data_IF_283133294397
#
_entry.id   IF_283133294397
#
_cell.length_a   1.000
_cell.length_b   1.000
_cell.length_c   1.000
_cell.angle_alpha   90.00
_cell.angle_beta   90.00
_cell.angle_gamma   90.00
#
_symmetry.space_group_name_H-M   'P 1'
#
loop_
_entity.id
_entity.type
_entity.pdbx_description
1 polymer ?
#
# COMPACT_ATOMS: atom_id res chain seq x y z
N UNK A 1 -30.74 -43.78 0.00
CA UNK A 1 -30.77 -42.43 0.74
C UNK A 1 -28.85 -41.74 0.45
N UNK A 2 -27.54 -43.11 0.87
CA UNK A 2 -26.64 -42.90 0.65
C UNK A 2 -25.83 -42.72 -0.06
N UNK A 3 -26.14 -43.00 -1.12
CA UNK A 3 -25.13 -43.08 -2.28
C UNK A 3 -24.95 -41.34 -2.55
N UNK A 4 -25.95 -40.20 -2.80
CA UNK A 4 -26.07 -39.23 -3.18
C UNK A 4 -25.28 -38.11 -2.44
N UNK A 5 -25.34 -38.53 -1.20
CA UNK A 5 -24.33 -37.54 -0.10
C UNK A 5 -22.98 -37.98 -0.46
N UNK A 6 -22.37 -39.05 -0.41
CA UNK A 6 -20.93 -39.01 -1.21
C UNK A 6 -20.62 -38.28 -2.40
N UNK A 7 -21.36 -38.36 -3.46
CA UNK A 7 -20.84 -37.52 -4.38
C UNK A 7 -20.64 -36.10 -4.38
N UNK A 8 -21.29 -35.41 -3.79
CA UNK A 8 -21.85 -34.05 -3.60
C UNK A 8 -20.43 -33.88 -2.72
N UNK A 9 -19.99 -34.32 -2.03
CA UNK A 9 -18.91 -34.33 -0.84
C UNK A 9 -18.03 -34.14 -1.47
N UNK A 10 -17.34 -35.30 -2.06
CA UNK A 10 -16.17 -35.56 -3.36
C UNK A 10 -16.05 -34.12 -4.20
N UNK A 11 -17.00 -34.18 -4.65
CA UNK A 11 -16.81 -33.52 -5.99
C UNK A 11 -16.78 -31.49 -5.10
N UNK A 12 -17.24 -31.02 -4.06
CA UNK A 12 -17.15 -30.22 -2.99
C UNK A 12 -15.07 -29.99 -2.98
N UNK A 13 -15.49 -31.36 -2.27
CA UNK A 13 -13.71 -31.52 -1.92
C UNK A 13 -12.50 -31.16 -3.26
N UNK A 14 -12.84 -31.87 -4.45
CA UNK A 14 -11.97 -31.63 -5.29
C UNK A 14 -11.93 -30.11 -5.87
N UNK A 15 -13.38 -29.41 -5.80
CA UNK A 15 -13.38 -27.97 -6.39
C UNK A 15 -12.86 -27.03 -5.57
N UNK A 16 -12.79 -26.98 -4.14
CA UNK A 16 -11.94 -26.40 -3.43
C UNK A 16 -9.93 -26.85 -3.07
N UNK A 17 -9.88 -28.00 -3.79
CA UNK A 17 -8.81 -28.23 -3.77
C UNK A 17 -8.26 -27.60 -5.00
N UNK A 18 -8.87 -27.64 -5.99
CA UNK A 18 -8.63 -26.88 -7.23
C UNK A 18 -8.31 -25.56 -6.95
N UNK A 19 -9.75 -25.01 -6.04
CA UNK A 19 -9.58 -23.40 -5.90
C UNK A 19 -8.45 -22.94 -5.42
N UNK A 20 -7.72 -23.56 -4.35
CA UNK A 20 -6.73 -23.47 -3.61
C UNK A 20 -5.24 -23.60 -4.44
N UNK A 21 -5.30 -25.02 -5.11
CA UNK A 21 -3.82 -25.29 -6.03
C UNK A 21 -3.45 -23.84 -6.83
N UNK A 22 -4.68 -23.42 -7.36
CA UNK A 22 -4.97 -21.98 -8.67
C UNK A 22 -4.75 -20.57 -7.67
N UNK A 23 -4.70 -20.49 -6.41
CA UNK A 23 -4.34 -19.38 -5.44
C UNK A 23 -3.45 -19.69 -5.11
N UNK A 24 -2.62 -20.66 -4.50
CA UNK A 24 -1.45 -20.97 -4.37
C UNK A 24 -0.45 -20.66 -5.69
N UNK A 25 -0.87 -21.31 -6.78
CA UNK A 25 0.29 -20.86 -8.19
C UNK A 25 0.20 -19.56 -8.26
N UNK A 26 -1.12 -18.72 -8.32
CA UNK A 26 -1.04 -16.77 -8.64
C UNK A 26 -0.36 -16.41 -7.44
N UNK A 27 -0.43 -16.82 -6.15
CA UNK A 27 0.62 -16.46 -5.19
C UNK A 27 2.21 -16.31 -6.03
N UNK A 28 2.66 -17.56 -6.44
CA UNK A 28 3.53 -17.44 -6.84
C UNK A 28 3.94 -17.07 -8.00
N UNK A 29 3.14 -17.16 -8.81
CA UNK A 29 3.89 -16.17 -10.19
C UNK A 29 3.56 -14.57 -9.79
N UNK A 30 2.85 -13.98 -8.80
CA UNK A 30 3.07 -13.00 -8.11
C UNK A 30 4.20 -12.04 -8.09
N UNK A 31 5.01 -13.27 -6.99
CA UNK A 31 6.65 -12.80 -6.82
C UNK A 31 7.11 -12.75 -7.96
N UNK A 32 7.21 -12.71 -9.71
CA UNK A 32 7.71 -12.25 -10.14
C UNK A 32 6.84 -11.36 -10.79
N UNK A 33 7.60 -10.15 -11.45
CA UNK A 33 7.39 -9.02 -11.50
C UNK A 33 7.47 -9.02 -12.89
N UNK A 34 7.65 -9.75 -13.78
CA UNK A 34 7.14 -10.03 -15.40
C UNK A 34 6.06 -10.59 -15.32
N UNK A 35 5.08 -11.52 -14.74
CA UNK A 35 4.27 -11.99 -14.44
C UNK A 35 3.16 -10.38 -14.43
N UNK A 36 3.17 -9.85 -13.54
CA UNK A 36 2.55 -8.69 -13.45
C UNK A 36 2.49 -8.06 -14.97
N UNK A 37 3.54 -7.43 -15.34
CA UNK A 37 3.52 -6.74 -16.69
C UNK A 37 3.27 -7.49 -18.17
N UNK A 38 3.31 -8.79 -17.70
CA UNK A 38 2.57 -9.82 -18.58
C UNK A 38 0.74 -9.98 -19.34
N UNK A 39 0.20 -9.07 -18.08
CA UNK A 39 -1.49 -8.64 -18.63
C UNK A 39 -1.55 -6.89 -18.42
N UNK A 40 -0.35 -6.32 -17.53
CA UNK A 40 -0.81 -4.96 -17.33
C UNK A 40 -0.72 -4.35 -18.82
N UNK A 41 -1.03 -3.12 -18.81
CA UNK A 41 -0.83 -2.01 -19.82
C UNK A 41 -0.02 -1.04 -19.56
N UNK A 42 0.40 -0.49 -20.46
CA UNK A 42 1.50 0.62 -20.84
C UNK A 42 1.79 1.20 -19.14
N UNK A 43 0.74 2.12 -18.75
CA UNK A 43 1.64 2.19 -17.29
C UNK A 43 2.22 1.17 -16.69
N UNK A 44 1.69 0.54 -15.96
CA UNK A 44 2.69 -0.70 -15.43
C UNK A 44 3.91 -1.07 -16.15
N UNK A 45 3.90 -1.40 -17.22
CA UNK A 45 5.34 -1.47 -18.25
C UNK A 45 6.04 -0.40 -17.93
N UNK A 46 5.60 0.96 -17.92
CA UNK A 46 6.62 1.82 -17.69
C UNK A 46 6.86 1.95 -16.21
N UNK A 47 6.48 2.19 -15.07
CA UNK A 47 6.68 1.38 -14.07
C UNK A 47 7.47 0.65 -13.31
N UNK A 48 7.67 -0.44 -14.36
CA UNK A 48 8.31 -1.64 -14.20
C UNK A 48 9.50 -1.40 -14.79
N UNK A 49 9.59 -0.72 -15.91
CA UNK A 49 10.80 -0.39 -16.69
C UNK A 49 11.88 0.60 -15.84
N UNK A 50 10.87 1.63 -15.77
CA UNK A 50 11.94 2.72 -14.31
C UNK A 50 12.38 2.04 -13.29
N UNK A 51 11.57 1.00 -12.29
CA UNK A 51 12.46 0.61 -11.20
C UNK A 51 13.57 -0.35 -11.84
N UNK A 52 13.58 -0.79 -13.19
CA UNK A 52 14.53 -1.62 -13.23
C UNK A 52 15.93 -1.24 -13.94
N UNK A 53 15.11 -0.19 -14.36
CA UNK A 53 16.22 0.67 -15.11
C UNK A 53 16.84 1.54 -13.52
N UNK A 54 16.58 1.97 -12.48
CA UNK A 54 17.03 2.53 -11.66
C UNK A 54 17.93 1.71 -10.82
N UNK A 55 17.35 -0.03 -10.59
CA UNK A 55 17.97 -1.01 -10.03
C UNK A 55 19.27 -1.01 -11.17
N UNK A 56 19.74 -0.95 -11.83
CA UNK A 56 20.74 -1.49 -13.10
C UNK A 56 21.76 0.04 -13.12
N UNK A 57 21.38 0.95 -12.10
CA UNK A 57 22.04 2.15 -11.74
C UNK A 57 21.88 2.81 -13.15
N UNK A 58 21.47 2.46 -14.77
CA UNK A 58 20.91 2.83 -15.71
C UNK A 58 20.75 3.95 -15.40
N UNK A 59 19.28 5.20 -14.37
CA UNK A 59 18.95 6.11 -14.64
C UNK A 59 19.03 6.11 -13.00
N UNK A 60 18.71 7.25 -12.31
CA UNK A 60 18.33 7.71 -11.10
C UNK A 60 16.66 7.55 -10.29
N UNK A 61 16.14 6.51 -9.56
CA UNK A 61 14.97 6.64 -9.49
C UNK A 61 14.10 7.51 -9.20
N UNK A 62 13.07 8.04 -10.46
CA UNK A 62 12.01 9.05 -10.96
C UNK A 62 10.63 8.69 -10.21
N UNK A 63 10.41 7.91 -9.40
CA UNK A 63 9.53 7.72 -8.36
C UNK A 63 9.51 7.23 -7.25
N UNK A 64 8.76 6.84 -6.34
CA UNK A 64 8.60 6.29 -5.22
C UNK A 64 8.89 5.02 -5.01
N UNK A 65 8.17 4.19 -6.40
CA UNK A 65 8.07 2.74 -6.50
C UNK A 65 9.35 2.09 -7.02
N UNK A 66 10.56 3.08 -7.67
CA UNK A 66 11.40 2.68 -8.51
C UNK A 66 12.68 3.03 -7.40
N UNK A 67 12.52 3.87 -6.38
CA UNK A 67 13.29 3.96 -5.02
C UNK A 67 12.86 3.08 -4.16
N UNK A 68 11.98 2.23 -3.91
CA UNK A 68 11.96 0.86 -3.43
C UNK A 68 12.41 -0.01 -4.10
N UNK A 69 13.01 0.01 -5.35
CA UNK A 69 13.69 -0.89 -6.02
C UNK A 69 15.30 -0.86 -5.60
N UNK A 70 15.76 0.43 -5.29
CA UNK A 70 17.08 0.91 -5.38
C UNK A 70 17.73 0.58 -3.34
N UNK A 71 16.98 1.02 -3.23
CA UNK A 71 17.11 0.93 -1.56
C UNK A 71 16.83 -0.52 -0.81
N UNK A 72 16.01 -1.69 -1.68
CA UNK A 72 15.82 -2.82 -1.42
C UNK A 72 17.19 -3.64 -1.07
N UNK A 73 17.47 -4.14 0.10
CA UNK A 73 18.29 -5.09 0.59
C UNK A 73 18.86 -6.21 -1.01
N UNK A 74 20.09 -6.87 -1.37
CA UNK A 74 20.52 -7.82 -2.30
C UNK A 74 19.67 -9.12 -1.65
N UNK A 75 19.73 -9.46 -0.63
CA UNK A 75 18.95 -10.61 0.27
C UNK A 75 17.42 -10.80 0.11
N UNK A 76 16.80 -9.25 0.04
CA UNK A 76 15.37 -9.27 0.31
C UNK A 76 14.76 -8.18 -1.20
N UNK A 77 15.26 -8.48 -2.33
CA UNK A 77 14.91 -7.39 -3.38
C UNK A 77 12.98 -6.94 -3.61
N UNK A 78 13.24 -5.74 -3.20
CA UNK A 78 11.61 -5.36 -3.73
C UNK A 78 10.94 -6.19 -4.90
N UNK A 79 9.48 -5.89 -4.62
CA UNK A 79 9.09 -6.52 -6.49
C UNK A 79 7.36 -5.26 -5.79
N UNK A 80 6.85 -5.85 -7.25
CA UNK A 80 5.23 -5.29 -7.14
C UNK A 80 4.25 -5.43 -6.27
N UNK A 81 4.68 -7.13 -5.84
CA UNK A 81 3.53 -7.25 -4.72
C UNK A 81 3.76 -7.20 -3.79
N UNK A 82 4.98 -6.60 -3.43
CA UNK A 82 5.42 -6.23 -1.79
C UNK A 82 4.80 -5.26 -1.20
N UNK A 83 4.45 -3.76 -2.47
CA UNK A 83 3.23 -2.99 -2.48
C UNK A 83 1.82 -3.64 -1.99
N UNK A 84 2.07 -4.19 -3.49
CA UNK A 84 -0.06 -4.75 -3.60
C UNK A 84 -0.65 -5.81 -2.97
N UNK A 85 0.17 -6.39 -2.16
CA UNK A 85 -0.31 -7.60 -1.26
C UNK A 85 -1.20 -7.52 -0.24
N UNK A 86 -0.64 -5.50 0.62
CA UNK A 86 -0.77 -5.61 1.84
C UNK A 86 -0.11 -6.36 2.94
N UNK A 87 -0.70 -5.99 4.42
CA UNK A 87 0.04 -6.49 5.72
C UNK A 87 -0.25 -8.35 5.46
N UNK A 88 -0.36 -9.29 4.57
CA UNK A 88 -0.07 -10.92 4.62
C UNK A 88 -1.37 -11.42 5.32
N UNK A 89 -2.79 -9.88 5.99
CA UNK A 89 -3.14 -11.54 6.27
C UNK A 89 -4.64 -11.77 4.91
N UNK A 90 -5.29 -12.59 5.75
CA UNK A 90 -5.84 -13.57 4.47
C UNK A 90 -6.87 -12.50 4.19
N UNK A 91 -7.99 -11.25 4.49
CA UNK A 91 -8.68 -10.55 4.08
C UNK A 91 -7.75 -9.96 2.78
N UNK A 92 -6.29 -9.03 3.24
CA UNK A 92 -5.13 -8.54 2.23
C UNK A 92 -5.16 -9.56 1.03
N UNK A 93 -5.00 -10.65 1.13
CA UNK A 93 -4.66 -11.67 0.37
C UNK A 93 -5.64 -12.38 -0.71
N UNK A 94 -7.06 -12.52 -0.34
CA UNK A 94 -8.40 -12.41 -0.57
C UNK A 94 -8.92 -11.01 -1.40
N UNK A 95 -8.03 -9.98 -0.84
CA UNK A 95 -8.70 -8.33 -1.75
C UNK A 95 -7.73 -8.93 -3.02
N UNK A 96 -6.22 -9.14 -2.27
CA UNK A 96 -5.26 -8.80 -3.97
C UNK A 96 -6.00 -10.01 -5.14
N UNK A 97 -6.43 -11.15 -4.58
CA UNK A 97 -6.63 -11.90 -5.59
C UNK A 97 -7.83 -11.56 -6.39
N UNK A 98 -8.97 -10.78 -5.98
CA UNK A 98 -9.92 -10.04 -6.58
C UNK A 98 -9.52 -8.84 -7.37
N UNK A 99 -8.74 -8.71 -7.02
CA UNK A 99 -8.35 -7.76 -7.87
C UNK A 99 -7.73 -7.82 -9.15
N UNK A 100 -6.47 -8.76 -8.61
CA UNK A 100 -6.11 -9.50 -10.02
C UNK A 100 -6.76 -10.40 -11.29
N UNK A 101 -8.06 -10.73 -10.33
CA UNK A 101 -8.74 -11.68 -11.54
C UNK A 101 -9.72 -10.30 -12.15
N UNK A 102 -9.80 -9.31 -11.60
CA UNK A 102 -10.64 -7.88 -12.01
C UNK A 102 -9.70 -7.32 -13.20
N UNK A 103 -8.57 -7.40 -13.09
CA UNK A 103 -7.82 -6.63 -13.70
C UNK A 103 -7.44 -7.51 -15.04
N UNK A 104 -7.17 -9.07 -14.42
CA UNK A 104 -7.37 -10.06 -15.79
C UNK A 104 -8.85 -9.98 -16.59
N UNK A 105 -9.41 -10.42 -16.28
CA UNK A 105 -11.00 -9.39 -16.79
C UNK A 105 -11.01 -7.78 -17.97
N UNK A 106 -10.50 -7.33 -17.15
CA UNK A 106 -10.67 -5.57 -17.90
C UNK A 106 -9.72 -5.81 -19.19
N UNK A 107 -8.48 -6.23 -18.97
CA UNK A 107 -7.31 -6.88 -19.99
C UNK A 107 -7.74 -7.64 -20.81
N UNK A 108 -8.56 -8.84 -20.98
CA UNK A 108 -9.15 -10.10 -21.50
C UNK A 108 -9.98 -9.06 -22.66
N UNK A 109 -10.76 -8.42 -22.04
CA UNK A 109 -11.97 -7.14 -22.52
C UNK A 109 -11.57 -6.66 -23.36
N UNK A 110 -10.24 -5.97 -23.65
CA UNK A 110 -9.72 -4.80 -24.19
C UNK A 110 -9.93 -3.64 -23.68
N UNK A 111 -10.34 -3.10 -21.90
CA UNK A 111 -11.01 -2.34 -21.59
C UNK A 111 -9.30 -1.37 -20.74
N UNK A 112 -8.51 -1.88 -20.58
CA UNK A 112 -7.44 -1.59 -19.79
C UNK A 112 -7.48 -0.31 -20.19
N UNK A 113 -6.43 0.61 -18.86
CA UNK A 113 -6.60 1.92 -18.69
C UNK A 113 -5.19 2.33 -19.11
N UNK A 114 -4.88 3.13 -20.36
CA UNK A 114 -3.86 3.58 -21.06
C UNK A 114 -3.24 4.95 -20.42
N UNK A 115 -3.71 5.83 -19.30
CA UNK A 115 -3.18 6.45 -18.12
C UNK A 115 -1.77 6.52 -17.52
N UNK A 116 -0.89 6.91 -18.20
CA UNK A 116 0.67 6.42 -17.20
C UNK A 116 0.42 6.88 -15.94
N UNK A 117 -0.19 7.85 -15.13
CA UNK A 117 -0.32 8.80 -14.20
C UNK A 117 -1.35 7.95 -13.54
N UNK A 118 -1.46 6.62 -11.79
CA UNK A 118 -2.60 6.52 -11.83
C UNK A 118 -2.04 7.15 -10.34
N UNK A 119 -3.54 8.02 -10.18
CA UNK A 119 -3.07 8.97 -8.56
C UNK A 119 -4.43 8.22 -7.98
N UNK A 120 -5.16 7.46 -8.07
CA UNK A 120 -6.58 6.91 -7.30
C UNK A 120 -5.77 5.12 -7.19
N UNK A 121 -6.00 4.74 -6.09
CA UNK A 121 -6.43 3.04 -5.74
C UNK A 121 -7.55 2.72 -5.59
N UNK A 122 -7.82 1.27 -6.44
CA UNK A 122 -8.86 0.76 -5.77
C UNK A 122 -9.42 0.25 -4.15
N UNK A 123 -8.20 -0.27 -4.08
CA UNK A 123 -8.18 -0.58 -2.67
C UNK A 123 -6.67 -0.02 -1.94
N UNK A 124 -7.13 1.43 -1.18
CA UNK A 124 -6.39 2.30 -1.00
C UNK A 124 -5.43 1.52 0.59
N UNK A 125 -6.84 1.08 1.31
CA UNK A 125 -6.22 0.55 2.49
C UNK A 125 -5.54 -1.23 2.12
N UNK A 126 -5.18 -1.38 1.14
CA UNK A 126 -4.14 -2.72 0.87
C UNK A 126 -3.21 -2.38 0.78
N UNK A 127 -3.01 -0.90 -0.08
CA UNK A 127 -1.45 -0.53 0.13
C UNK A 127 -1.22 0.43 1.37
N UNK A 128 -2.05 0.88 1.81
CA UNK A 128 -2.04 1.26 3.17
C UNK A 128 -1.14 0.43 4.13
N UNK A 129 -1.69 -0.74 4.10
CA UNK A 129 -1.58 -1.65 5.03
C UNK A 129 0.24 -2.65 4.73
N UNK A 130 0.59 -2.71 3.64
CA UNK A 130 1.50 -2.96 3.16
C UNK A 130 2.48 -1.59 3.73
N UNK A 131 2.62 -0.32 2.99
CA UNK A 131 3.72 0.30 4.22
C UNK A 131 3.66 0.21 5.22
N UNK A 132 2.59 0.31 6.39
CA UNK A 132 2.66 0.03 7.62
C UNK A 132 3.47 -1.12 7.75
N UNK A 133 4.06 -2.27 6.94
CA UNK A 133 4.38 -3.28 7.32
C UNK A 133 6.09 -3.16 7.71
N UNK A 134 6.19 -2.29 6.69
CA UNK A 134 8.42 -1.67 6.31
C UNK A 134 8.22 -0.59 7.31
N UNK A 135 7.55 0.57 6.98
CA UNK A 135 7.18 1.58 7.72
C UNK A 135 6.84 1.79 9.27
N UNK A 136 6.72 0.99 10.39
CA UNK A 136 5.69 0.85 11.21
C UNK A 136 6.55 1.69 12.45
N UNK A 137 7.90 1.58 12.06
CA UNK A 137 8.65 2.06 13.60
C UNK A 137 8.49 3.81 13.59
N UNK A 138 8.46 4.58 11.90
CA UNK A 138 8.49 5.77 11.47
C UNK A 138 6.47 6.16 11.91
N UNK A 139 5.76 5.48 11.89
CA UNK A 139 4.21 5.33 11.98
C UNK A 139 4.21 5.55 13.64
N UNK A 140 5.05 5.11 14.67
CA UNK A 140 5.15 4.95 16.14
C UNK A 140 5.82 5.73 16.65
N UNK A 141 6.72 6.47 16.11
CA UNK A 141 7.36 7.82 16.42
C UNK A 141 6.63 8.89 17.16
N UNK A 142 6.68 8.91 18.01
CA UNK A 142 5.43 10.31 18.72
C UNK A 142 5.60 11.85 19.33
N UNK A 143 4.98 12.97 19.73
CA UNK A 143 5.19 13.86 19.48
C UNK A 143 4.39 14.79 18.21
N UNK A 144 4.39 15.85 18.38
CA UNK A 144 3.64 16.46 17.41
C UNK A 144 3.99 17.01 15.97
N UNK A 145 5.47 16.76 15.74
CA UNK A 145 5.97 16.48 14.41
C UNK A 145 6.07 15.49 13.83
N UNK A 146 5.15 14.10 14.06
CA UNK A 146 4.61 13.05 13.51
C UNK A 146 3.15 13.08 13.60
N UNK A 147 2.68 14.02 14.09
CA UNK A 147 1.28 13.82 14.72
C UNK A 147 0.28 13.70 13.20
N UNK A 148 0.47 13.60 12.24
CA UNK A 148 -0.19 13.19 11.01
C UNK A 148 0.10 11.53 11.07
N UNK A 149 1.25 11.27 10.97
CA UNK A 149 1.34 9.67 11.22
C UNK A 149 1.14 9.04 12.31
N UNK A 150 1.19 9.36 13.41
CA UNK A 150 0.34 8.89 14.70
C UNK A 150 -1.44 8.89 14.50
N UNK A 151 -1.42 9.78 13.84
CA UNK A 151 -3.30 9.84 14.16
C UNK A 151 -3.83 9.03 12.66
N UNK A 152 -2.95 8.56 11.70
CA UNK A 152 -3.91 7.75 10.35
C UNK A 152 -4.16 6.76 11.18
N UNK A 153 -5.36 5.75 10.53
CA UNK A 153 -5.57 4.65 11.04
C UNK A 153 -4.88 3.73 11.31
N UNK A 154 -3.70 3.71 10.96
CA UNK A 154 -2.53 2.66 10.43
C UNK A 154 -1.88 2.52 11.71
N UNK A 155 -1.27 3.52 12.11
CA UNK A 155 -0.54 3.94 13.27
C UNK A 155 -1.13 3.48 14.26
N UNK A 156 -2.68 3.45 14.56
CA UNK A 156 -3.56 3.05 15.83
C UNK A 156 -3.62 1.53 15.37
N UNK A 157 -3.44 1.02 14.47
CA UNK A 157 -3.45 -0.50 14.38
C UNK A 157 -1.94 -1.23 14.52
N UNK A 158 -1.62 -0.32 13.87
CA UNK A 158 0.29 -0.98 13.98
C UNK A 158 0.28 -1.01 15.98
N UNK A 159 0.19 -0.14 16.33
CA UNK A 159 0.26 0.14 17.96
C UNK A 159 -0.82 -1.01 18.48
N UNK A 160 -1.70 -1.21 18.47
CA UNK A 160 -2.93 -2.55 18.79
C UNK A 160 -2.09 -3.98 18.25
N UNK A 161 -1.70 -3.66 17.26
CA UNK A 161 -0.80 -5.33 17.24
C UNK A 161 0.55 -5.35 17.74
N UNK A 162 0.86 -4.54 18.86
CA UNK A 162 1.55 -4.70 20.06
C UNK A 162 2.72 -3.81 19.66
N UNK A 163 2.54 -2.82 19.12
CA UNK A 163 3.77 -1.85 18.42
C UNK A 163 4.18 -0.91 19.27
N UNK A 164 5.15 -0.77 19.80
CA UNK A 164 6.17 0.44 20.49
C UNK A 164 6.03 1.78 19.99
N UNK A 165 5.36 2.58 20.70
CA UNK A 165 5.52 4.20 20.79
C UNK A 165 7.06 4.40 20.83
N UNK A 166 7.70 5.11 20.02
CA UNK A 166 9.16 5.51 20.21
C UNK A 166 9.13 6.97 20.37
N UNK A 167 10.02 7.45 21.24
CA UNK A 167 10.15 9.16 21.45
C UNK A 167 10.90 9.58 20.19
N UNK A 168 11.09 11.05 19.60
CA UNK A 168 12.01 11.59 18.69
C UNK A 168 13.22 11.22 19.22
N UNK A 169 14.15 11.12 18.19
CA UNK A 169 15.54 10.87 18.02
C UNK A 169 16.36 11.81 18.65
N UNK A 170 15.63 13.01 18.91
CA UNK A 170 16.44 14.46 19.37
C UNK A 170 15.52 14.44 20.69
N UNK A 171 14.83 13.78 21.33
CA UNK A 171 14.04 14.27 22.71
C UNK A 171 14.12 13.16 23.83
N UNK A 172 14.25 13.54 24.99
CA UNK A 172 13.69 12.62 25.91
C UNK A 172 12.04 12.12 25.79
N UNK A 173 12.13 11.40 26.22
CA UNK A 173 10.58 10.42 26.72
C UNK A 173 10.09 11.73 27.79
N UNK A 174 9.02 12.24 26.93
CA UNK A 174 8.19 13.20 27.61
C UNK A 174 6.54 12.51 28.54
N UNK A 175 6.59 11.36 28.15
CA UNK A 175 5.22 10.61 29.17
C UNK A 175 4.30 10.70 27.99
N UNK A 176 4.15 11.37 26.56
CA UNK A 176 3.05 11.41 25.66
C UNK A 176 3.04 9.56 25.10
N UNK A 177 4.32 8.78 24.89
CA UNK A 177 4.32 7.40 24.85
C UNK A 177 3.24 6.50 25.65
N UNK A 178 2.51 6.99 27.28
CA UNK A 178 1.85 7.15 27.88
C UNK A 178 0.75 7.22 27.76
N UNK A 179 0.61 8.16 26.41
CA UNK A 179 -1.20 8.04 26.22
C UNK A 179 -1.91 7.36 25.36
N UNK A 180 -1.45 6.57 24.47
CA UNK A 180 -1.29 5.74 23.53
C UNK A 180 -2.31 6.46 22.48
N UNK A 181 -1.85 5.87 21.31
CA UNK A 181 -2.82 6.62 20.19
C UNK A 181 -4.14 6.24 19.90
N UNK A 182 -4.91 7.41 19.10
CA UNK A 182 -6.46 7.46 18.98
C UNK A 182 -6.80 7.16 17.47
N UNK A 183 -7.76 6.27 17.80
CA UNK A 183 -7.98 6.36 16.45
C UNK A 183 -8.66 7.45 15.96
N UNK A 184 -8.76 7.51 14.65
CA UNK A 184 -9.40 8.78 13.68
C UNK A 184 -9.90 7.83 12.78
N UNK A 185 -11.23 8.26 12.57
CA UNK A 185 -11.72 7.73 11.43
C UNK A 185 -11.83 8.86 10.57
N UNK A 186 -10.29 8.47 9.27
CA UNK A 186 -10.26 9.32 7.82
C UNK A 186 -10.27 8.44 6.42
N UNK A 187 -10.46 8.93 5.39
CA UNK A 187 -10.34 8.82 3.91
C UNK A 187 -8.57 9.11 3.55
N UNK A 188 -7.97 9.81 4.38
CA UNK A 188 -6.45 10.11 4.32
C UNK A 188 -5.52 9.12 4.63
N UNK A 189 -4.90 8.68 3.25
CA UNK A 189 -3.88 7.52 4.14
C UNK A 189 -2.47 7.63 3.53
N UNK A 190 -1.32 7.06 3.58
CA UNK A 190 0.05 7.19 3.03
C UNK A 190 -0.29 7.43 1.65
N UNK A 191 -0.63 7.17 0.92
CA UNK A 191 -0.89 7.66 -1.10
C UNK A 191 -1.30 9.16 -0.93
N UNK A 192 -2.15 9.76 0.12
CA UNK A 192 -2.71 11.09 -0.22
C UNK A 192 -1.47 11.82 -0.59
N UNK A 193 -0.42 11.80 0.19
CA UNK A 193 0.80 12.31 0.47
C UNK A 193 2.22 11.71 -0.63
N UNK A 194 2.28 10.42 -0.52
CA UNK A 194 3.16 9.75 -1.12
C UNK A 194 2.64 8.80 -2.36
N UNK A 195 3.16 9.71 -2.98
CA UNK A 195 2.34 9.08 -4.47
C UNK A 195 3.90 8.20 -5.14
N UNK A 196 3.23 6.65 -5.13
CA UNK A 196 4.12 5.57 -5.87
C UNK A 196 4.35 5.97 -7.64
N UNK A 197 3.70 6.00 -7.90
CA UNK A 197 4.05 6.05 -9.97
C UNK A 197 4.18 7.14 -10.50
N UNK A 198 3.82 8.40 -9.54
CA UNK A 198 4.36 10.03 -9.95
C UNK A 198 5.60 10.74 -9.90
N UNK A 199 6.25 10.85 -10.85
CA UNK A 199 7.23 11.04 -11.56
C UNK A 199 8.08 12.37 -10.85
N UNK A 200 9.08 12.16 -10.04
CA UNK A 200 9.20 12.86 -8.71
C UNK A 200 9.98 12.72 -7.51
N UNK A 201 10.43 13.45 -7.18
CA UNK A 201 11.19 13.05 -5.65
C UNK A 201 10.11 13.23 -4.37
N UNK A 202 9.99 12.20 -3.82
CA UNK A 202 8.80 12.29 -2.75
C UNK A 202 8.93 13.47 -1.89
N UNK A 203 10.27 13.59 -1.85
CA UNK A 203 10.71 15.06 -0.62
C UNK A 203 10.30 16.23 -1.32
N UNK A 204 9.85 16.55 -2.85
CA UNK A 204 8.98 17.42 -3.65
C UNK A 204 7.89 17.66 -3.54
N UNK A 205 7.00 15.96 -3.77
CA UNK A 205 6.32 16.26 -3.05
C UNK A 205 5.59 16.43 -1.65
N UNK A 206 6.57 16.90 -0.85
CA UNK A 206 5.79 17.38 0.32
C UNK A 206 6.59 18.83 0.61
N UNK A 207 7.30 19.52 -0.40
CA UNK A 207 7.45 20.48 -1.17
C UNK A 207 5.98 21.07 -2.03
N UNK A 208 5.12 20.52 -2.02
CA UNK A 208 3.67 20.98 -2.76
C UNK A 208 3.18 20.64 -1.79
N UNK A 209 3.37 21.99 -0.75
CA UNK A 209 1.90 22.08 -0.44
C UNK A 209 0.81 22.44 -0.68
N UNK A 210 0.25 23.00 -1.42
CA UNK A 210 -0.79 23.95 -2.16
C UNK A 210 -2.21 22.41 -2.92
N UNK A 211 -0.62 21.66 -3.31
CA UNK A 211 -1.72 21.18 -4.31
C UNK A 211 -1.64 19.36 -3.60
N UNK A 212 -0.77 19.16 -2.82
CA UNK A 212 -0.54 17.78 -2.09
C UNK A 212 -1.18 18.00 -0.40
N UNK A 213 -0.13 18.77 0.86
CA UNK A 213 -0.04 18.45 1.82
C UNK A 213 -1.58 19.02 2.83
N UNK A 214 -1.70 20.56 2.26
CA UNK A 214 -1.95 21.03 2.48
C UNK A 214 -3.73 19.88 2.47
N UNK A 215 -4.55 20.37 1.17
CA UNK A 215 -5.62 19.29 0.99
C UNK A 215 -5.51 18.40 1.54
N UNK A 216 -4.56 17.48 1.88
CA UNK A 216 -5.00 16.54 2.84
C UNK A 216 -4.96 16.55 4.48
N UNK A 217 -4.36 17.33 4.63
CA UNK A 217 -4.46 18.22 6.46
C UNK A 217 -6.17 18.44 6.47
N UNK A 218 -6.26 19.38 5.66
CA UNK A 218 -7.64 19.61 5.99
C UNK A 218 -8.84 18.65 5.08
N UNK A 219 -8.81 17.87 4.90
CA UNK A 219 -9.90 16.80 4.27
C UNK A 219 -9.45 15.82 5.99
N UNK A 220 -8.46 15.52 6.47
CA UNK A 220 -8.30 14.52 8.14
C UNK A 220 -9.03 15.53 8.59
N UNK A 221 -8.70 17.00 8.62
CA UNK A 221 -9.37 17.48 9.91
C UNK A 221 -11.15 17.70 10.07
N UNK A 222 -11.41 18.19 8.86
CA UNK A 222 -12.94 18.07 8.43
C UNK A 222 -13.56 16.71 8.51
N UNK A 223 -13.12 15.39 8.19
CA UNK A 223 -13.58 14.42 8.50
C UNK A 223 -13.02 13.88 9.97
N UNK A 224 -12.87 14.24 10.61
CA UNK A 224 -12.15 13.92 12.14
C UNK A 224 -12.93 15.26 13.26
N UNK A 225 -13.31 16.17 12.75
CA UNK A 225 -13.65 17.71 13.14
C UNK A 225 -12.79 17.94 14.40
N UNK A 226 -11.27 17.77 13.88
CA UNK A 226 -10.17 17.90 14.67
C UNK A 226 -9.33 19.23 13.74
N UNK A 227 -8.52 19.67 14.53
CA UNK A 227 -7.63 20.44 14.09
C UNK A 227 -7.97 22.05 13.00
N UNK A 228 -7.06 22.47 12.77
CA UNK A 228 -7.76 23.92 11.87
C UNK A 228 -7.93 23.85 10.48
N UNK A 229 -9.43 24.24 9.50
CA UNK A 229 -10.23 23.91 9.18
C UNK A 229 -9.36 25.35 8.04
N UNK A 230 -9.32 24.86 6.81
CA UNK A 230 -8.93 26.54 5.56
C UNK A 230 -7.26 26.99 5.86
N UNK A 231 -6.89 25.56 5.85
CA UNK A 231 -5.40 25.95 6.00
C UNK A 231 -4.93 26.67 4.68
N UNK A 232 -5.57 26.77 3.53
CA UNK A 232 -5.47 27.63 2.62
C UNK A 232 -5.68 28.98 2.65
N UNK A 233 -4.39 30.06 2.43
CA UNK A 233 -4.91 31.17 2.51
C UNK A 233 -4.86 31.77 3.85
N UNK A 234 -4.15 31.40 5.06
CA UNK A 234 -4.08 31.76 6.04
C UNK A 234 -2.86 32.47 6.65
#
# INVERSE_FOLDING_TARGET
MTKRSGAIGATIVILLAMGLGVAGYASHLEEDDRFCIACHTAPEVAYYERAQQAKAGSQPPLDLSSRHYTEAKAEAPFRCIDCHRGNHTLVDRATTLVLGLRDALVWAGGRADPTLEKNTAYAPGLLNAACSRCHRDTLLVTGFENHFHNDLPEAYRAWQAGGRLLPPRQRAATGEEARGLRFYATTVTCLSCHRAHVRGEETQFYLQQETLVLPACERCHQETGRGPQRLRGS
#
